data_IF_220924805479
#
_entry.id   IF_220924805479
#
_cell.length_a   1.000
_cell.length_b   1.000
_cell.length_c   1.000
_cell.angle_alpha   90.00
_cell.angle_beta   90.00
_cell.angle_gamma   90.00
#
_symmetry.space_group_name_H-M   'P 1'
#
loop_
_entity.id
_entity.type
_entity.pdbx_description
1 polymer ?
#
# COMPACT_ATOMS: atom_id res chain seq x y z
N UNK A 1 14.31 -11.17 -8.17
CA UNK A 1 13.38 -11.07 -7.46
C UNK A 1 13.41 -9.73 -7.62
N UNK A 2 11.72 -9.16 -7.63
CA UNK A 2 10.97 -7.68 -7.49
C UNK A 2 10.93 -7.37 -5.88
N UNK A 3 11.12 -6.18 -5.38
CA UNK A 3 11.05 -6.04 -4.12
C UNK A 3 10.00 -4.49 -4.14
N UNK A 4 8.51 -4.72 -3.27
CA UNK A 4 8.16 -3.37 -3.67
C UNK A 4 7.24 -3.01 -2.20
N UNK A 5 7.42 -2.00 -1.88
CA UNK A 5 7.37 -1.07 -0.79
C UNK A 5 5.74 -0.80 -1.38
N UNK A 6 4.54 -0.96 -0.43
CA UNK A 6 3.41 -0.24 -0.88
C UNK A 6 3.29 0.49 1.07
N UNK A 7 3.05 2.07 0.88
CA UNK A 7 2.89 2.74 1.94
C UNK A 7 1.83 3.87 1.47
N UNK A 8 1.29 4.60 2.75
CA UNK A 8 0.35 5.77 2.38
C UNK A 8 -0.27 5.96 3.67
N UNK A 9 -1.37 6.90 3.44
CA UNK A 9 -2.29 7.29 4.85
C UNK A 9 -1.52 8.19 5.98
N UNK A 10 -0.01 8.93 5.47
CA UNK A 10 0.30 9.22 6.28
C UNK A 10 0.00 10.17 7.22
N UNK A 11 -0.46 10.91 6.75
CA UNK A 11 -1.09 12.46 6.94
C UNK A 11 -0.05 13.20 8.27
N UNK A 12 1.23 13.58 7.54
CA UNK A 12 2.42 13.98 8.08
C UNK A 12 2.35 15.48 7.09
N UNK A 13 2.02 16.48 7.89
CA UNK A 13 2.17 16.81 9.42
C UNK A 13 0.68 17.15 10.33
N UNK A 14 -0.41 16.55 9.33
CA UNK A 14 -2.23 16.84 9.90
C UNK A 14 -2.60 16.39 11.11
N UNK A 15 -2.04 15.14 11.17
CA UNK A 15 -2.30 13.84 11.91
C UNK A 15 -1.43 13.19 12.58
N UNK A 16 0.04 13.33 11.88
CA UNK A 16 0.92 12.57 12.48
C UNK A 16 2.47 13.47 12.26
N UNK A 17 3.55 13.49 13.41
CA UNK A 17 4.78 13.98 13.00
C UNK A 17 5.71 13.50 12.46
N UNK A 18 5.44 12.04 12.38
CA UNK A 18 6.62 11.07 11.78
C UNK A 18 6.08 9.58 11.60
N UNK A 19 6.90 9.08 10.85
CA UNK A 19 6.59 7.44 10.78
C UNK A 19 7.43 7.13 11.71
N UNK A 20 7.02 5.88 12.80
CA UNK A 20 7.51 5.56 14.08
C UNK A 20 9.03 5.10 13.66
N UNK A 21 10.07 4.98 14.21
CA UNK A 21 11.46 5.49 14.33
C UNK A 21 11.75 3.31 13.87
N UNK A 22 11.01 2.72 14.75
CA UNK A 22 11.09 1.60 14.40
C UNK A 22 10.46 0.91 13.02
N UNK A 23 9.58 1.67 12.37
CA UNK A 23 9.74 1.13 11.35
C UNK A 23 10.69 2.18 10.01
N UNK A 24 10.36 3.34 10.60
CA UNK A 24 11.79 3.98 9.35
C UNK A 24 13.00 3.25 9.65
N UNK A 25 13.48 2.81 10.07
CA UNK A 25 14.75 2.27 10.39
C UNK A 25 14.86 1.14 9.73
N UNK A 26 13.45 0.20 9.78
CA UNK A 26 13.30 -1.14 9.41
C UNK A 26 13.61 -0.37 7.65
N UNK A 27 12.55 0.33 7.31
CA UNK A 27 12.45 0.64 6.35
C UNK A 27 13.83 1.08 5.25
N UNK A 28 14.91 1.37 6.07
CA UNK A 28 15.92 2.45 5.56
C UNK A 28 16.78 1.20 5.66
N UNK A 29 17.26 0.39 6.44
CA UNK A 29 17.77 -1.16 6.12
C UNK A 29 17.77 -1.97 5.03
N UNK A 30 16.17 -2.01 4.80
CA UNK A 30 15.94 -2.58 3.61
C UNK A 30 15.94 -2.07 1.97
N UNK A 31 16.08 -0.88 1.68
CA UNK A 31 15.78 0.18 1.03
C UNK A 31 17.21 0.00 0.33
N UNK A 32 17.40 -0.32 -1.24
CA UNK A 32 16.61 0.44 -1.76
C UNK A 32 15.64 -0.54 -2.26
N UNK A 33 14.35 -0.56 -2.16
CA UNK A 33 12.99 -1.20 -3.03
C UNK A 33 13.32 -1.14 -4.48
N UNK A 34 12.66 -1.66 -5.46
CA UNK A 34 12.75 -1.51 -6.39
C UNK A 34 11.64 -0.66 -7.12
N UNK A 35 10.56 -0.72 -5.95
CA UNK A 35 9.21 -0.19 -6.56
C UNK A 35 8.34 0.01 -4.87
N UNK A 36 8.22 1.99 -4.90
CA UNK A 36 7.34 2.06 -3.85
C UNK A 36 6.42 2.36 -4.49
N UNK A 37 5.04 1.95 -4.04
CA UNK A 37 3.57 2.27 -4.17
C UNK A 37 3.27 2.76 -3.19
N UNK A 38 2.80 4.77 -3.27
CA UNK A 38 2.26 5.60 -2.32
C UNK A 38 1.01 5.18 -2.30
N UNK A 39 -0.09 5.01 -1.75
CA UNK A 39 -1.82 4.75 -1.69
C UNK A 39 -2.08 6.69 -1.60
N UNK A 40 -1.74 7.52 -0.84
CA UNK A 40 -1.22 8.75 -1.19
C UNK A 40 -1.85 9.12 0.59
N UNK A 41 -2.32 10.47 0.38
CA UNK A 41 -2.75 10.87 2.09
C UNK A 41 -1.02 11.68 2.67
N UNK A 42 -0.39 11.88 1.82
CA UNK A 42 0.96 12.35 2.46
C UNK A 42 0.80 13.88 3.08
N UNK A 43 0.11 14.65 2.40
CA UNK A 43 -0.23 15.91 3.03
C UNK A 43 0.70 17.12 2.44
N UNK A 44 1.93 17.09 2.86
CA UNK A 44 2.98 17.44 2.43
C UNK A 44 3.94 17.03 1.36
N UNK A 45 4.72 17.76 0.24
CA UNK A 45 5.77 17.80 -0.20
C UNK A 45 6.90 16.58 0.11
N UNK A 46 7.44 17.79 1.10
CA UNK A 46 8.79 16.50 2.10
C UNK A 46 8.20 15.33 2.02
N UNK A 47 7.17 14.87 2.57
CA UNK A 47 7.01 13.40 2.85
C UNK A 47 6.51 12.96 1.88
N UNK A 48 6.18 13.14 0.26
CA UNK A 48 6.14 12.74 -0.90
C UNK A 48 7.91 12.25 -1.25
N UNK A 49 8.54 13.44 -1.01
CA UNK A 49 10.33 13.51 -1.55
C UNK A 49 11.16 12.15 -0.39
N UNK A 50 10.41 11.94 1.00
CA UNK A 50 10.76 10.97 1.76
C UNK A 50 10.88 9.64 1.54
N UNK A 51 9.12 9.22 1.32
CA UNK A 51 8.85 8.28 0.75
C UNK A 51 9.76 7.69 -0.67
N UNK A 52 9.60 8.51 -1.63
CA UNK A 52 10.55 8.47 -2.86
C UNK A 52 11.60 7.96 -2.43
N UNK A 53 12.41 7.97 -2.00
CA UNK A 53 13.91 7.84 -1.65
C UNK A 53 13.90 6.51 -1.19
N UNK A 54 12.68 5.97 -0.79
CA UNK A 54 13.02 3.88 -0.11
C UNK A 54 13.26 3.05 -1.53
N UNK A 55 13.04 3.58 -3.06
CA UNK A 55 13.50 3.13 -4.05
C UNK A 55 13.56 3.91 -5.13
N UNK A 56 13.63 2.76 -6.10
CA UNK A 56 14.23 3.10 -7.67
C UNK A 56 13.24 3.70 -8.14
N UNK A 57 11.99 3.08 -8.28
CA UNK A 57 10.79 3.70 -9.33
C UNK A 57 9.48 3.86 -8.14
N UNK A 58 8.81 5.05 -8.18
CA UNK A 58 8.06 5.44 -7.51
C UNK A 58 6.68 6.16 -7.88
N UNK A 59 5.53 5.33 -7.76
CA UNK A 59 4.60 5.34 -8.12
C UNK A 59 3.29 5.98 -6.67
N UNK A 60 3.15 7.28 -7.18
CA UNK A 60 1.85 7.73 -6.10
C UNK A 60 0.57 8.33 -6.69
N UNK A 61 -0.54 7.79 -5.66
CA UNK A 61 -1.88 8.49 -6.50
C UNK A 61 -2.29 9.56 -5.25
N UNK A 62 -3.30 10.66 -5.29
CA UNK A 62 -3.48 11.18 -5.04
C UNK A 62 -4.87 10.86 -3.81
N UNK A 63 -4.49 11.10 -2.37
CA UNK A 63 -5.56 10.97 -1.39
C UNK A 63 -6.55 12.09 -1.33
N UNK A 64 -7.33 11.89 -0.26
CA UNK A 64 -8.39 13.23 -0.29
C UNK A 64 -8.37 14.02 0.97
N UNK A 65 -6.98 14.00 1.69
CA UNK A 65 -6.16 14.89 2.34
C UNK A 65 -4.97 15.85 1.55
N UNK A 66 -4.48 15.15 -0.10
CA UNK A 66 -3.42 15.81 -0.55
C UNK A 66 -3.72 17.43 -1.17
N UNK A 67 -3.08 18.08 -1.51
CA UNK A 67 -3.31 19.06 -2.24
C UNK A 67 -2.07 19.07 -3.73
N UNK A 68 -1.59 18.36 -3.47
CA UNK A 68 -0.76 17.94 -4.49
C UNK A 68 -1.33 17.20 -5.60
N UNK A 69 -0.79 18.33 -6.91
CA UNK A 69 -1.63 17.60 -8.45
C UNK A 69 -0.88 15.98 -8.41
N UNK A 70 -1.67 15.51 -8.06
CA UNK A 70 -0.95 13.53 -8.19
C UNK A 70 -1.91 12.93 -8.80
N UNK A 71 -2.06 11.54 -9.83
CA UNK A 71 -2.78 11.01 -10.12
C UNK A 71 -3.84 10.46 -9.08
N UNK A 72 -5.33 10.60 -9.61
CA UNK A 72 -5.94 9.81 -8.92
C UNK A 72 -6.05 8.05 -8.96
N UNK A 73 -5.54 7.44 -9.70
CA UNK A 73 -5.10 6.09 -9.83
C UNK A 73 -3.92 5.86 -10.73
N UNK A 74 -3.15 4.79 -10.01
CA UNK A 74 -1.90 4.11 -11.63
C UNK A 74 -2.25 2.99 -11.71
N UNK A 75 -1.47 2.07 -12.91
CA UNK A 75 -1.43 0.73 -13.02
C UNK A 75 0.19 0.72 -13.96
N UNK A 76 0.81 -0.44 -13.07
CA UNK A 76 1.91 -0.93 -13.39
C UNK A 76 1.91 -2.47 -13.50
N UNK A 77 2.93 -2.82 -14.71
CA UNK A 77 3.30 -4.07 -14.39
C UNK A 77 4.68 -4.71 -13.90
N UNK A 78 4.70 -5.43 -13.38
CA UNK A 78 5.92 -6.28 -12.54
C UNK A 78 6.30 -7.47 -13.20
N UNK A 79 5.43 -8.04 -13.82
CA UNK A 79 5.98 -9.06 -14.53
C UNK A 79 5.08 -9.86 -15.23
N UNK A 80 4.50 -10.60 -16.34
CA UNK A 80 3.69 -10.75 -17.78
C UNK A 80 2.49 -11.24 -16.78
N UNK A 81 1.88 -11.81 -15.75
CA UNK A 81 0.85 -12.28 -15.05
C UNK A 81 0.55 -11.27 -13.90
N UNK A 82 1.43 -10.28 -13.67
CA UNK A 82 1.05 -9.72 -12.27
C UNK A 82 1.52 -7.95 -12.84
N UNK A 83 0.40 -7.43 -13.09
CA UNK A 83 -0.42 -6.43 -12.76
C UNK A 83 -0.87 -5.54 -11.89
N UNK A 84 -0.25 -4.33 -11.46
CA UNK A 84 -0.62 -3.56 -10.10
C UNK A 84 -1.39 -2.20 -10.44
N UNK A 85 -2.65 -2.35 -9.97
CA UNK A 85 -3.13 -1.01 -9.45
C UNK A 85 -3.11 -0.27 -7.97
N UNK A 86 -3.04 0.94 -8.52
CA UNK A 86 -3.28 1.59 -7.74
C UNK A 86 -3.97 2.76 -7.28
N UNK A 87 -4.99 2.75 -6.10
CA UNK A 87 -5.78 3.47 -5.62
C UNK A 87 -5.80 4.14 -4.44
N UNK A 88 -6.04 5.33 -3.74
CA UNK A 88 -6.12 5.27 -2.36
C UNK A 88 -7.44 4.69 -1.93
N UNK A 89 -8.49 5.15 -2.62
CA UNK A 89 -9.60 4.18 -1.70
C UNK A 89 -10.71 4.97 -1.41
N UNK A 90 -10.58 6.21 -1.41
CA UNK A 90 -11.72 7.35 -1.04
C UNK A 90 -12.88 7.81 -1.97
N UNK A 91 -12.43 6.53 -3.06
CA UNK A 91 -13.32 6.66 -4.47
C UNK A 91 -14.28 5.69 -4.41
N UNK A 92 -14.10 4.74 -3.17
CA UNK A 92 -14.82 3.19 -3.26
C UNK A 92 -15.58 4.22 -1.85
N UNK A 93 -17.26 3.86 -2.11
CA UNK A 93 -18.21 3.39 -1.83
C UNK A 93 -19.21 2.27 -0.92
N UNK A 94 -19.77 1.69 0.01
CA UNK A 94 -19.56 2.13 1.02
C UNK A 94 -17.34 1.95 1.45
N UNK A 95 -17.41 2.85 2.56
CA UNK A 95 -15.77 3.09 2.91
C UNK A 95 -15.37 1.50 2.97
N UNK A 96 -14.34 1.23 1.97
CA UNK A 96 -13.78 -0.04 1.91
C UNK A 96 -14.67 -1.27 1.96
N UNK A 97 -15.11 -1.47 1.02
CA UNK A 97 -16.29 -2.25 0.33
C UNK A 97 -15.31 -3.07 -0.63
N UNK A 98 -14.98 -4.65 -0.09
CA UNK A 98 -14.53 -5.39 -1.19
C UNK A 98 -14.86 -5.77 -2.19
N UNK A 99 -16.13 -5.71 -2.45
CA UNK A 99 -17.11 -5.98 -3.37
C UNK A 99 -16.42 -4.93 -4.90
N UNK A 100 -16.54 -3.85 -4.40
CA UNK A 100 -16.73 -2.16 -5.17
C UNK A 100 -15.19 -2.40 -5.33
N UNK A 101 -13.91 -2.65 -4.39
CA UNK A 101 -12.41 -2.87 -4.93
C UNK A 101 -12.27 -3.53 -5.79
N UNK A 102 -13.07 -4.94 -5.82
CA UNK A 102 -12.81 -6.00 -7.00
C UNK A 102 -13.05 -5.85 -8.06
N UNK A 103 -14.70 -4.71 -8.22
CA UNK A 103 -15.25 -4.43 -9.55
C UNK A 103 -14.50 -3.26 -9.91
N UNK A 104 -13.48 -2.51 -9.44
CA UNK A 104 -12.28 -1.84 -10.14
C UNK A 104 -10.75 -2.17 -9.97
N UNK A 105 -10.80 -3.07 -9.57
CA UNK A 105 -9.67 -3.64 -9.70
C UNK A 105 -10.03 -4.77 -11.30
N UNK A 106 -11.04 -5.50 -11.45
CA UNK A 106 -11.32 -6.05 -13.03
C UNK A 106 -11.44 -4.67 -13.76
N UNK A 107 -11.94 -3.41 -14.02
CA UNK A 107 -12.04 -2.51 -14.93
C UNK A 107 -10.53 -1.90 -14.93
N UNK A 108 -9.66 -1.69 -14.27
CA UNK A 108 -8.46 -1.38 -14.14
C UNK A 108 -7.85 -2.75 -15.11
N UNK A 109 -8.31 -4.05 -14.96
CA UNK A 109 -7.46 -4.79 -15.57
C UNK A 109 -6.03 -5.38 -14.73
N UNK A 110 -6.27 -5.40 -13.70
CA UNK A 110 -5.18 -5.40 -12.55
C UNK A 110 -5.77 -6.84 -12.04
N UNK A 111 -4.19 -7.56 -11.63
CA UNK A 111 -4.34 -9.02 -11.31
C UNK A 111 -4.41 -8.58 -8.83
N UNK A 112 -3.46 -7.46 -9.18
CA UNK A 112 -3.51 -7.22 -7.78
C UNK A 112 -3.80 -5.54 -7.63
N UNK A 113 -4.59 -5.06 -6.54
CA UNK A 113 -5.44 -4.01 -6.42
C UNK A 113 -4.62 -3.30 -5.13
N UNK A 114 -4.09 -2.45 -4.92
CA UNK A 114 -3.35 -1.89 -3.60
C UNK A 114 -4.43 -0.39 -3.27
N UNK A 115 -5.00 -0.04 -2.15
CA UNK A 115 -5.92 0.47 -2.11
C UNK A 115 -5.58 0.83 -0.23
N UNK A 116 -5.44 2.52 0.35
CA UNK A 116 -5.31 2.69 1.06
C UNK A 116 -6.71 3.49 1.82
N UNK A 117 -6.72 4.54 2.67
CA UNK A 117 -7.97 5.31 2.93
C UNK A 117 -9.00 4.86 4.63
N UNK A 118 -9.02 3.42 4.36
CA UNK A 118 -9.84 2.59 5.56
C UNK A 118 -8.60 2.78 7.06
N UNK A 119 -7.47 2.94 6.41
CA UNK A 119 -6.16 2.55 7.94
C UNK A 119 -6.24 1.53 8.73
N UNK A 120 -6.25 0.58 7.55
CA UNK A 120 -6.42 -0.64 8.26
C UNK A 120 -6.24 -1.98 7.19
N UNK A 121 -4.87 -2.12 7.84
CA UNK A 121 -4.28 -3.50 7.25
C UNK A 121 -5.10 -4.44 6.71
N UNK A 122 -4.98 -5.40 5.21
CA UNK A 122 -5.84 -6.30 4.71
C UNK A 122 -4.90 -6.95 3.84
N UNK A 123 -4.79 -8.30 3.18
CA UNK A 123 -4.61 -8.96 2.28
C UNK A 123 -5.51 -10.56 1.62
N UNK A 124 -6.41 -9.82 1.43
CA UNK A 124 -7.41 -10.95 0.59
C UNK A 124 -7.47 -11.26 -0.73
N UNK A 125 -7.32 -12.27 -1.21
CA UNK A 125 -7.58 -13.14 -2.61
C UNK A 125 -9.13 -13.24 -3.03
N UNK A 126 -10.02 -12.59 -3.59
CA UNK A 126 -11.32 -12.99 -4.07
C UNK A 126 -11.48 -12.84 -5.67
N UNK A 127 -11.56 -14.37 -6.43
CA UNK A 127 -11.80 -14.54 -7.63
C UNK A 127 -10.57 -14.06 -8.11
N UNK A 128 -9.85 -14.76 -8.24
CA UNK A 128 -8.21 -14.76 -8.85
C UNK A 128 -7.67 -12.78 -8.71
N UNK A 129 -8.00 -12.31 -7.82
CA UNK A 129 -7.74 -10.95 -7.91
C UNK A 129 -7.51 -10.36 -6.30
N UNK A 130 -6.15 -10.23 -6.00
CA UNK A 130 -5.85 -9.80 -4.84
C UNK A 130 -5.53 -8.04 -4.27
N UNK A 131 -6.59 -8.12 -3.00
CA UNK A 131 -6.90 -6.98 -2.67
C UNK A 131 -5.84 -6.86 -1.26
N UNK A 132 -5.26 -6.03 -1.67
CA UNK A 132 -3.95 -4.65 -0.53
C UNK A 132 -4.37 -3.93 -0.03
N UNK A 133 -4.46 -3.62 1.37
CA UNK A 133 -4.20 -2.49 2.03
C UNK A 133 -3.03 -2.50 3.04
N UNK A 134 -2.16 -1.58 2.70
CA UNK A 134 -1.08 -1.45 3.80
C UNK A 134 -0.84 -0.67 4.72
N UNK A 135 -2.32 -0.27 5.36
CA UNK A 135 -2.72 0.56 6.41
C UNK A 135 -2.40 1.89 6.36
N UNK A 136 -1.99 2.30 7.66
CA UNK A 136 -1.27 3.34 7.82
C UNK A 136 0.20 3.41 8.23
N UNK A 137 1.15 4.33 7.36
CA UNK A 137 2.40 4.46 7.82
C UNK A 137 2.67 4.77 9.46
N UNK A 138 1.59 6.03 9.62
CA UNK A 138 1.85 6.52 11.21
C UNK A 138 0.82 5.88 12.03
N UNK A 139 -0.03 5.13 12.16
CA UNK A 139 -1.02 4.20 12.72
C UNK A 139 -2.08 5.72 12.76
N UNK A 140 -2.48 6.58 12.52
CA UNK A 140 -3.72 7.23 12.28
C UNK A 140 -4.89 7.16 12.37
N UNK A 141 -5.34 8.18 12.94
CA UNK A 141 -7.05 7.67 12.82
C UNK A 141 -7.82 8.51 11.23
N UNK A 142 -7.95 7.76 10.68
CA UNK A 142 -8.60 7.63 9.35
C UNK A 142 -10.35 8.38 8.95
N UNK A 143 -11.11 8.98 9.80
CA UNK A 143 -11.99 9.71 9.30
C UNK A 143 -13.25 8.73 9.91
N UNK A 144 -13.49 7.35 9.67
CA UNK A 144 -14.04 6.50 9.95
C UNK A 144 -13.80 4.97 10.66
N UNK A 145 -12.78 5.53 11.51
CA UNK A 145 -12.21 4.38 12.37
C UNK A 145 -10.66 4.40 11.74
N UNK A 146 -10.52 2.75 11.89
CA UNK A 146 -8.74 2.54 11.66
C UNK A 146 -7.79 1.77 12.61
N UNK A 147 -7.44 0.94 12.23
CA UNK A 147 -6.43 -0.14 13.29
C UNK A 147 -5.68 0.71 14.79
N UNK A 148 -5.15 1.85 14.35
CA UNK A 148 -4.53 3.04 14.89
C UNK A 148 -3.37 1.93 15.04
N UNK A 149 -2.62 1.09 14.59
CA UNK A 149 -1.61 0.40 14.35
C UNK A 149 -0.10 1.06 13.27
N UNK A 150 0.74 1.15 13.33
CA UNK A 150 1.20 1.84 12.15
C UNK A 150 1.73 0.90 11.30
N UNK A 151 1.33 0.28 10.22
CA UNK A 151 1.81 0.03 8.82
C UNK A 151 2.05 0.03 7.54
N UNK A 152 2.73 -1.21 6.75
CA UNK A 152 3.23 -0.80 5.66
C UNK A 152 3.30 -2.17 5.03
N UNK A 153 3.11 -2.49 3.62
CA UNK A 153 3.21 -3.69 3.36
C UNK A 153 4.45 -3.96 2.26
N UNK A 154 5.02 -4.83 2.74
CA UNK A 154 6.57 -5.30 0.96
C UNK A 154 5.64 -6.30 0.55
N UNK A 155 6.10 -6.66 -0.74
CA UNK A 155 5.99 -7.27 -1.85
C UNK A 155 7.13 -7.93 -2.22
N UNK A 156 7.05 -9.34 -2.18
CA UNK A 156 8.77 -9.96 -2.99
C UNK A 156 8.04 -10.96 -3.88
N UNK A 157 8.16 -10.55 -5.46
CA UNK A 157 7.90 -11.55 -6.22
C UNK A 157 9.17 -11.94 -6.73
N UNK A 158 9.31 -13.22 -6.62
CA UNK A 158 10.04 -14.55 -6.69
C UNK A 158 9.05 -15.98 -7.34
N UNK A 159 9.99 -15.98 -8.73
CA UNK A 159 9.57 -17.28 -9.93
C UNK A 159 8.10 -17.69 -9.74
N UNK A 160 7.38 -16.60 -10.46
CA UNK A 160 6.17 -16.93 -10.15
C UNK A 160 5.38 -17.01 -8.95
N UNK A 161 5.76 -16.91 -7.73
CA UNK A 161 5.10 -16.43 -6.37
C UNK A 161 5.24 -14.58 -6.12
N UNK A 162 4.25 -14.52 -5.26
CA UNK A 162 4.30 -13.39 -4.80
C UNK A 162 3.99 -13.76 -3.22
N UNK A 163 5.00 -13.04 -2.39
CA UNK A 163 4.82 -13.09 -1.35
C UNK A 163 4.82 -11.48 -0.55
N UNK A 164 3.95 -11.52 0.40
CA UNK A 164 2.93 -10.49 0.94
C UNK A 164 3.64 -10.29 2.29
N UNK A 165 4.37 -8.91 3.17
CA UNK A 165 4.43 -9.14 4.45
C UNK A 165 3.83 -7.41 4.78
N UNK A 166 2.74 -7.40 6.02
CA UNK A 166 2.55 -6.39 6.53
C UNK A 166 3.33 -6.74 8.07
N UNK A 167 3.93 -5.26 7.72
CA UNK A 167 4.43 -4.94 8.80
C UNK A 167 3.82 -3.92 9.70
N UNK A 168 4.05 -4.52 11.27
CA UNK A 168 3.04 -3.56 12.02
C UNK A 168 3.67 -3.35 13.13
N UNK A 169 3.72 -1.66 13.57
CA UNK A 169 4.30 -1.39 14.79
C UNK A 169 3.46 -1.68 15.83
N UNK A 170 3.67 -2.86 17.15
CA UNK A 170 2.69 -2.77 18.17
C UNK A 170 3.46 -2.51 19.31
N UNK A 171 3.18 -1.57 20.49
CA UNK A 171 3.79 -1.91 21.91
C UNK A 171 5.15 -1.52 21.37
N UNK A 172 5.44 -1.34 20.88
CA UNK A 172 6.88 -0.78 20.50
C UNK A 172 8.10 -1.69 19.81
N UNK A 173 7.38 -3.07 19.48
CA UNK A 173 7.82 -3.78 18.38
C UNK A 173 7.42 -4.10 17.21
N UNK A 174 8.16 -4.78 16.37
CA UNK A 174 7.68 -4.96 14.63
C UNK A 174 6.92 -6.06 14.78
N UNK A 175 5.96 -6.57 13.96
CA UNK A 175 5.64 -7.62 13.69
C UNK A 175 4.88 -8.07 12.36
N UNK A 176 5.45 -9.02 11.67
CA UNK A 176 5.15 -9.33 10.40
C UNK A 176 3.88 -10.37 10.16
N UNK A 177 2.63 -9.86 9.50
CA UNK A 177 2.06 -10.84 9.16
C UNK A 177 2.22 -11.71 7.14
N UNK A 178 2.65 -12.86 7.31
CA UNK A 178 3.22 -13.42 5.77
C UNK A 178 1.83 -13.96 5.18
N UNK A 179 1.74 -13.65 4.09
CA UNK A 179 1.16 -14.22 2.78
C UNK A 179 1.70 -14.73 1.87
N UNK A 180 1.12 -15.75 1.38
CA UNK A 180 1.70 -16.54 0.14
C UNK A 180 0.96 -17.04 -0.79
N UNK A 181 1.33 -16.36 -2.08
CA UNK A 181 0.63 -16.73 -3.63
C UNK A 181 1.11 -17.20 -4.33
N UNK A 182 0.57 -18.08 -5.42
CA UNK A 182 1.24 -18.23 -6.83
C UNK A 182 0.44 -17.18 -7.46
N UNK A 183 1.33 -17.19 -8.78
CA UNK A 183 0.30 -16.45 -10.01
C UNK A 183 -0.38 -16.95 -10.31
N UNK A 184 -0.72 -18.50 -10.10
CA UNK A 184 -1.89 -19.28 -10.52
C UNK A 184 -3.01 -18.51 -9.81
N UNK A 185 -2.74 -18.58 -8.83
CA UNK A 185 -4.19 -17.65 -7.79
C UNK A 185 -4.77 -16.40 -8.45
N UNK A 186 -3.85 -16.25 -9.32
CA UNK A 186 -4.46 -14.74 -9.93
C UNK A 186 -4.74 -14.98 -11.50
N UNK A 187 -4.99 -15.86 -11.87
CA UNK A 187 -5.50 -16.25 -12.91
C UNK A 187 -6.62 -17.22 -13.11
N UNK A 188 -7.78 -16.62 -13.75
CA UNK A 188 -9.28 -17.13 -14.08
C UNK A 188 -9.44 -19.24 -14.01
#
# INVERSE_FOLDING_TARGET
MIRILAIGDTHIPSRARKIPDLLQVWLTRHAPFDIVACTGDLTEEPVLRSLRSFGKTFYVVEGNMDWLPLPSQAVFEVEEDLRIGLIHGHQVFPRGNRQQLLTLARRMDVQLLISGHTHQDFCELHNYTLLLNPGSATGVWGGGGGSLIPSCAVLEVVEGHLLVRILQVRKGSLFEKLFRFSFKDLLP
#
